data_IF_173374465675
#
_entry.id   IF_173374465675
#
_cell.length_a   1.000
_cell.length_b   1.000
_cell.length_c   1.000
_cell.angle_alpha   90.00
_cell.angle_beta   90.00
_cell.angle_gamma   90.00
#
_symmetry.space_group_name_H-M   'P 1'
#
loop_
_entity.id
_entity.type
_entity.pdbx_description
1 polymer ?
#
# COMPACT_ATOMS: atom_id res chain seq x y z
N UNK A 1 -59.92 13.38 -21.77
CA UNK A 1 -58.69 12.57 -22.66
C UNK A 1 -57.19 12.43 -21.64
N UNK A 2 -57.47 11.35 -21.41
CA UNK A 2 -56.54 10.75 -19.88
C UNK A 2 -55.56 9.37 -20.53
N UNK A 3 -54.63 9.89 -21.40
CA UNK A 3 -53.80 8.83 -21.87
C UNK A 3 -52.40 9.06 -21.14
N UNK A 4 -51.86 7.91 -20.39
CA UNK A 4 -50.72 7.73 -20.49
C UNK A 4 -49.95 7.00 -19.05
N UNK A 5 -51.26 5.89 -18.15
CA UNK A 5 -51.22 5.54 -17.15
C UNK A 5 -50.28 4.17 -17.25
N UNK A 6 -50.23 3.53 -18.49
CA UNK A 6 -49.54 1.71 -18.81
C UNK A 6 -48.52 1.93 -19.37
N UNK A 7 -47.56 3.06 -19.86
CA UNK A 7 -46.38 3.45 -19.75
C UNK A 7 -45.62 3.87 -19.08
N UNK A 8 -46.21 3.92 -17.88
CA UNK A 8 -45.22 4.69 -16.43
C UNK A 8 -44.84 3.20 -15.93
N UNK A 9 -46.33 2.50 -15.59
CA UNK A 9 -46.10 0.82 -15.01
C UNK A 9 -45.19 -0.10 -15.91
N UNK A 10 -45.09 0.16 -16.66
CA UNK A 10 -43.75 -1.18 -17.98
C UNK A 10 -42.52 -0.42 -17.96
N UNK A 11 -42.40 0.39 -17.50
CA UNK A 11 -40.71 1.21 -17.64
C UNK A 11 -40.33 1.58 -15.99
N UNK A 12 -41.25 1.56 -15.21
CA UNK A 12 -40.70 1.25 -13.69
C UNK A 12 -40.34 -0.14 -13.27
N UNK A 13 -41.01 -1.41 -14.37
CA UNK A 13 -40.67 -2.67 -14.20
C UNK A 13 -39.84 -3.18 -14.80
N UNK A 14 -38.91 -2.70 -15.89
CA UNK A 14 -37.91 -2.32 -16.59
C UNK A 14 -37.33 -2.16 -16.09
N UNK A 15 -37.13 -0.81 -15.31
CA UNK A 15 -36.01 -0.48 -14.51
C UNK A 15 -35.43 -1.13 -13.20
N UNK A 16 -36.00 -1.51 -12.17
CA UNK A 16 -36.26 -3.19 -11.47
C UNK A 16 -35.64 -4.10 -11.93
N UNK A 17 -35.76 -4.80 -13.17
CA UNK A 17 -35.56 -5.75 -13.51
C UNK A 17 -33.73 -5.70 -14.16
N UNK A 18 -33.77 -4.59 -14.66
CA UNK A 18 -32.11 -4.11 -15.06
C UNK A 18 -31.11 -4.06 -13.42
N UNK A 19 -31.89 -3.47 -12.23
CA UNK A 19 -31.18 -3.28 -11.44
C UNK A 19 -30.22 -4.61 -10.51
N UNK A 20 -31.23 -5.36 -11.00
CA UNK A 20 -30.69 -6.88 -10.25
C UNK A 20 -29.89 -7.50 -11.34
N UNK A 21 -29.14 -7.25 -12.06
CA UNK A 21 -27.91 -7.95 -12.72
C UNK A 21 -26.89 -7.20 -12.47
N UNK A 22 -26.64 -6.04 -11.98
CA UNK A 22 -25.29 -5.14 -11.82
C UNK A 22 -25.55 -5.63 -10.25
N UNK A 23 -25.99 -6.33 -9.45
CA UNK A 23 -25.59 -7.06 -8.21
C UNK A 23 -24.63 -8.40 -8.47
N UNK A 24 -24.46 -9.18 -9.13
CA UNK A 24 -23.87 -10.16 -9.30
C UNK A 24 -21.81 -10.01 -9.49
N UNK A 25 -21.58 -9.07 -9.27
CA UNK A 25 -20.19 -8.90 -9.68
C UNK A 25 -19.93 -8.84 -7.83
N UNK A 26 -19.46 -9.86 -7.37
CA UNK A 26 -18.63 -10.12 -5.97
C UNK A 26 -17.51 -9.36 -5.66
N UNK A 27 -17.35 -8.11 -5.81
CA UNK A 27 -17.17 -6.87 -5.50
C UNK A 27 -16.53 -6.59 -4.06
N UNK A 28 -16.25 -7.35 -3.10
CA UNK A 28 -16.24 -6.56 -1.66
C UNK A 28 -15.14 -5.71 -1.69
N UNK A 29 -15.67 -4.69 -0.49
CA UNK A 29 -14.92 -3.36 -0.72
C UNK A 29 -13.97 -4.24 0.43
N UNK A 30 -12.76 -4.01 0.19
CA UNK A 30 -11.54 -4.49 1.41
C UNK A 30 -11.57 -3.50 2.71
N UNK A 31 -12.37 -2.29 2.67
CA UNK A 31 -12.64 -1.11 3.29
C UNK A 31 -14.08 -0.87 3.82
N UNK A 32 -14.85 -2.09 3.36
CA UNK A 32 -16.21 -1.29 3.43
C UNK A 32 -17.11 -2.67 4.86
N UNK A 33 -17.91 -2.03 5.64
CA UNK A 33 -18.75 -2.66 6.40
C UNK A 33 -18.08 -3.33 7.61
N UNK A 34 -18.90 -4.00 8.66
CA UNK A 34 -18.03 -4.29 9.26
C UNK A 34 -16.44 -5.01 9.39
N UNK A 35 -16.52 -6.02 8.18
CA UNK A 35 -14.84 -6.51 7.85
C UNK A 35 -13.50 -5.86 8.01
N UNK A 36 -14.16 -4.88 6.99
CA UNK A 36 -13.26 -3.58 6.88
C UNK A 36 -12.33 -3.20 8.36
N UNK A 37 -13.82 -2.62 8.95
CA UNK A 37 -13.53 -2.18 10.82
C UNK A 37 -12.78 -3.31 11.15
N UNK A 38 -12.80 -4.77 11.20
CA UNK A 38 -11.31 -5.81 11.71
C UNK A 38 -10.43 -5.54 10.89
N UNK A 39 -10.46 -5.68 9.93
CA UNK A 39 -8.99 -5.56 9.22
C UNK A 39 -8.72 -4.30 9.41
N UNK A 40 -9.25 -3.55 9.57
CA UNK A 40 -8.42 -1.78 10.41
C UNK A 40 -7.76 -1.93 11.54
N UNK A 41 -8.66 -2.14 12.47
CA UNK A 41 -8.05 -2.59 13.82
C UNK A 41 -6.65 -3.85 13.46
N UNK A 42 -6.89 -5.26 13.08
CA UNK A 42 -5.57 -5.50 13.48
C UNK A 42 -4.67 -4.87 12.71
N UNK A 43 -4.66 -4.03 11.51
CA UNK A 43 -3.62 -3.21 11.06
C UNK A 43 -3.12 -2.34 11.99
N UNK A 44 -4.22 -1.73 13.07
CA UNK A 44 -4.09 -0.66 14.03
C UNK A 44 -3.09 -1.46 15.19
N UNK A 45 -3.14 -2.63 15.39
CA UNK A 45 -2.35 -4.06 16.38
C UNK A 45 -1.23 -4.11 15.76
N UNK A 46 -0.45 -3.27 14.67
CA UNK A 46 0.47 -3.80 14.36
C UNK A 46 1.48 -2.44 14.79
N UNK A 47 2.76 -3.27 15.56
CA UNK A 47 3.97 -2.61 15.40
C UNK A 47 5.39 -3.04 14.98
N UNK A 48 5.63 -1.56 14.31
CA UNK A 48 6.73 -1.65 13.20
C UNK A 48 7.96 -1.53 13.52
N UNK A 49 9.06 -2.08 13.33
CA UNK A 49 10.35 -2.30 13.58
C UNK A 49 10.82 -2.08 12.19
N UNK A 50 11.85 -1.30 11.63
CA UNK A 50 12.79 -1.19 10.46
C UNK A 50 13.99 -0.96 10.65
N UNK A 51 15.02 -1.57 9.70
CA UNK A 51 16.08 -0.89 9.61
C UNK A 51 16.58 0.71 10.26
N UNK A 52 17.59 0.62 10.85
CA UNK A 52 17.63 1.93 11.48
C UNK A 52 18.54 2.77 10.62
N UNK A 53 18.92 2.52 9.00
CA UNK A 53 19.25 3.68 8.36
C UNK A 53 18.05 4.95 7.89
N UNK A 54 18.38 6.19 7.19
CA UNK A 54 17.70 6.76 6.88
C UNK A 54 16.21 6.50 6.01
N UNK A 55 16.40 5.53 5.29
CA UNK A 55 15.40 5.24 4.44
C UNK A 55 14.67 4.01 5.31
N UNK A 56 15.25 3.60 5.97
CA UNK A 56 14.26 2.48 7.04
C UNK A 56 13.44 3.21 7.87
N UNK A 57 13.60 4.70 8.50
CA UNK A 57 12.99 5.40 9.39
C UNK A 57 11.88 6.09 8.35
N UNK A 58 12.42 6.12 7.44
CA UNK A 58 11.05 7.12 6.21
C UNK A 58 9.76 6.05 6.17
N UNK A 59 10.78 5.31 5.87
CA UNK A 59 9.36 4.24 5.82
C UNK A 59 8.92 3.28 6.89
N UNK A 60 9.10 3.35 7.85
CA UNK A 60 8.42 3.10 9.46
C UNK A 60 7.70 4.22 8.75
N UNK A 61 8.00 5.70 9.41
CA UNK A 61 7.31 6.32 9.54
C UNK A 61 5.58 6.38 8.58
N UNK A 62 5.91 5.99 7.24
CA UNK A 62 4.77 5.75 6.84
C UNK A 62 3.67 4.84 6.58
N UNK A 63 4.95 3.71 7.00
CA UNK A 63 3.91 2.28 7.78
C UNK A 63 3.11 2.23 8.64
N UNK A 64 3.61 3.58 9.69
CA UNK A 64 3.17 3.66 10.78
C UNK A 64 1.58 4.95 10.73
N UNK A 65 1.72 5.43 10.21
CA UNK A 65 0.91 6.31 9.25
C UNK A 65 -0.45 5.28 8.50
N UNK A 66 0.20 5.10 7.18
CA UNK A 66 -0.79 4.20 6.80
C UNK A 66 -1.58 2.97 7.36
N UNK A 67 -0.93 2.26 8.77
CA UNK A 67 -1.17 0.83 9.31
C UNK A 67 -2.21 1.82 9.88
N UNK A 68 -2.27 2.98 10.60
CA UNK A 68 -2.57 3.16 11.91
C UNK A 68 -3.30 4.42 11.80
N UNK A 69 -4.32 5.18 10.74
CA UNK A 69 -4.22 6.82 10.67
C UNK A 69 -4.93 7.43 11.66
N UNK A 70 -5.46 6.58 12.44
CA UNK A 70 -6.61 7.14 13.71
C UNK A 70 -5.86 7.49 15.08
N UNK A 71 -4.40 6.99 15.03
CA UNK A 71 -3.26 6.61 16.17
C UNK A 71 -3.36 5.75 17.12
N UNK A 72 -2.53 5.64 17.52
CA UNK A 72 -1.76 4.53 18.68
C UNK A 72 -3.10 3.27 18.75
N UNK A 73 -2.67 2.13 18.40
CA UNK A 73 -3.67 1.30 19.31
C UNK A 73 -2.90 1.00 20.72
N UNK A 74 -3.82 0.25 21.51
CA UNK A 74 -2.97 0.10 22.82
C UNK A 74 -2.15 -0.95 23.31
N UNK A 75 -2.26 -1.56 22.20
CA UNK A 75 -1.59 -3.29 22.36
C UNK A 75 -1.35 -3.81 21.33
N UNK A 76 0.03 -3.87 20.64
CA UNK A 76 0.51 -3.95 19.70
C UNK A 76 0.24 -5.79 19.72
N UNK A 77 -0.33 -6.26 19.05
CA UNK A 77 -0.73 -7.81 19.53
C UNK A 77 0.56 -8.44 18.09
N UNK A 78 0.46 -7.85 16.87
CA UNK A 78 1.64 -8.53 15.81
C UNK A 78 2.86 -7.32 16.10
N UNK A 79 3.84 -7.87 15.41
CA UNK A 79 5.06 -7.32 14.90
C UNK A 79 5.78 -7.25 13.56
N UNK A 80 5.74 -6.18 12.69
CA UNK A 80 6.14 -6.21 11.66
C UNK A 80 7.55 -6.03 10.97
N UNK A 81 8.18 -6.86 11.25
CA UNK A 81 9.69 -6.59 10.89
C UNK A 81 10.19 -5.97 9.51
N UNK A 82 10.58 -4.82 9.38
CA UNK A 82 11.12 -4.74 7.54
C UNK A 82 12.53 -4.11 7.44
N UNK A 83 13.09 -5.40 6.64
CA UNK A 83 14.55 -4.44 6.20
C UNK A 83 14.44 -4.15 4.97
N UNK A 84 15.54 -3.11 4.22
CA UNK A 84 15.29 -2.58 3.31
C UNK A 84 16.65 -2.52 2.70
N UNK A 85 16.64 -2.48 1.49
CA UNK A 85 18.08 -2.99 0.41
C UNK A 85 17.68 -1.64 -0.78
N UNK A 86 18.51 -0.81 -0.75
CA UNK A 86 18.85 -0.01 -2.21
C UNK A 86 19.80 -0.42 -3.49
N UNK A 87 19.49 -0.36 -4.40
CA UNK A 87 20.63 -0.53 -5.51
C UNK A 87 19.86 0.68 -6.37
N UNK A 88 21.19 1.24 -6.91
CA UNK A 88 21.16 2.82 -8.27
C UNK A 88 21.59 2.02 -9.51
N UNK A 89 21.02 1.74 -10.55
CA UNK A 89 20.87 1.63 -11.99
C UNK A 89 21.74 3.07 -12.80
N UNK A 90 22.29 3.32 -13.62
CA UNK A 90 22.36 4.07 -14.58
C UNK A 90 21.34 3.89 -15.39
N UNK A 91 20.78 4.50 -16.23
CA UNK A 91 19.65 4.19 -17.03
C UNK A 91 20.03 5.37 -18.19
N UNK A 92 20.58 6.26 -18.59
CA UNK A 92 20.89 6.97 -19.83
C UNK A 92 22.46 7.63 -19.37
N UNK A 93 22.93 7.08 -20.56
CA UNK A 93 24.45 7.54 -20.36
C UNK A 93 24.72 8.07 -22.02
N UNK A 94 25.24 9.09 -22.03
CA UNK A 94 25.19 9.79 -23.10
C UNK A 94 26.97 9.34 -24.02
N UNK A 95 27.04 10.11 -25.52
CA UNK A 95 27.80 9.80 -26.09
C UNK A 95 29.26 9.87 -25.27
N UNK A 96 29.17 11.02 -24.73
CA UNK A 96 30.87 11.26 -23.94
C UNK A 96 30.85 10.38 -22.29
N UNK A 97 30.09 9.56 -22.20
CA UNK A 97 30.12 8.47 -21.19
C UNK A 97 29.59 9.28 -19.69
N UNK A 98 28.58 10.65 -19.76
CA UNK A 98 28.12 11.08 -19.13
C UNK A 98 26.65 10.61 -18.85
N UNK A 99 26.31 9.49 -17.50
CA UNK A 99 24.89 9.32 -16.97
C UNK A 99 24.33 10.49 -16.71
N UNK A 100 22.90 10.41 -17.23
CA UNK A 100 22.30 11.70 -16.84
C UNK A 100 20.88 11.23 -15.91
N UNK A 101 20.72 9.83 -15.72
CA UNK A 101 19.38 9.54 -14.94
C UNK A 101 19.79 8.20 -14.58
N UNK A 102 19.46 8.26 -13.33
CA UNK A 102 19.46 6.90 -12.57
C UNK A 102 18.10 6.19 -12.25
N UNK A 103 17.92 5.28 -11.95
CA UNK A 103 16.86 4.48 -11.46
C UNK A 103 17.24 4.57 -10.16
N UNK A 104 16.81 4.47 -9.24
CA UNK A 104 16.28 4.08 -7.40
C UNK A 104 16.00 2.87 -7.50
N UNK A 105 16.21 1.84 -6.69
CA UNK A 105 15.36 0.73 -6.65
C UNK A 105 15.27 0.39 -4.92
N UNK A 106 14.52 0.38 -4.72
CA UNK A 106 14.27 0.62 -3.23
C UNK A 106 13.40 -1.16 -3.03
N UNK A 107 14.13 -2.16 -2.54
CA UNK A 107 13.25 -3.07 -2.05
C UNK A 107 13.08 -3.52 -0.23
N UNK A 108 11.95 -4.06 -0.53
CA UNK A 108 11.72 -4.48 1.56
C UNK A 108 11.27 -5.72 1.32
N UNK A 109 12.07 -6.04 2.00
CA UNK A 109 11.50 -7.66 2.97
C UNK A 109 10.96 -7.66 4.21
N UNK A 110 9.87 -8.13 4.39
CA UNK A 110 8.79 -8.02 5.05
C UNK A 110 8.52 -8.83 6.20
N UNK A 111 8.20 -9.07 7.18
CA UNK A 111 7.53 -10.26 8.24
C UNK A 111 6.82 -9.50 9.34
N UNK A 112 5.29 -10.87 9.33
CA UNK A 112 4.77 -9.93 10.02
C UNK A 112 4.80 -11.57 11.27
N UNK A 113 4.96 -11.14 12.37
CA UNK A 113 4.51 -12.05 13.63
C UNK A 113 3.58 -12.10 14.38
N UNK A 114 3.30 -12.82 15.18
CA UNK A 114 2.31 -12.69 16.61
C UNK A 114 3.41 -12.66 17.53
N UNK A 115 3.41 -11.42 18.45
CA UNK A 115 3.90 -10.99 19.49
C UNK A 115 4.17 -12.78 20.84
N UNK A 116 2.55 -12.75 20.68
CA UNK A 116 2.38 -14.04 21.89
C UNK A 116 3.61 -14.94 21.49
N UNK A 117 3.44 -15.97 21.16
CA UNK A 117 4.42 -16.70 20.39
C UNK A 117 5.23 -16.94 19.66
N UNK A 118 5.52 -15.83 19.28
CA UNK A 118 6.36 -15.29 17.88
C UNK A 118 6.20 -16.29 16.44
N UNK A 119 5.42 -16.64 16.66
CA UNK A 119 5.27 -17.49 15.08
C UNK A 119 4.84 -16.38 13.83
N UNK A 120 5.37 -16.75 12.76
CA UNK A 120 5.45 -16.15 11.74
C UNK A 120 4.44 -16.70 10.81
N UNK A 121 3.50 -15.16 11.10
CA UNK A 121 2.07 -15.17 10.32
C UNK A 121 2.36 -14.94 8.88
N UNK A 122 3.35 -14.27 8.17
CA UNK A 122 3.23 -13.22 7.15
C UNK A 122 4.68 -13.04 6.23
N UNK A 123 5.25 -13.43 5.51
CA UNK A 123 6.35 -13.01 5.04
C UNK A 123 6.44 -12.96 3.50
N UNK A 124 7.13 -11.66 3.00
CA UNK A 124 6.68 -11.34 1.53
C UNK A 124 7.88 -10.31 1.25
N UNK A 125 8.36 -9.80 -0.05
CA UNK A 125 9.15 -8.85 -0.28
C UNK A 125 7.98 -8.01 -1.55
N UNK A 126 8.74 -6.82 -1.56
CA UNK A 126 8.16 -5.96 -2.70
C UNK A 126 9.58 -4.92 -3.44
N UNK A 127 9.38 -4.61 -4.31
CA UNK A 127 10.31 -3.46 -4.28
C UNK A 127 9.65 -2.05 -5.58
N UNK A 128 10.01 -1.12 -5.47
CA UNK A 128 9.56 0.04 -6.50
C UNK A 128 10.96 0.33 -6.47
N UNK A 129 10.60 1.28 -7.97
CA UNK A 129 11.66 1.75 -8.80
C UNK A 129 11.36 3.33 -8.56
N UNK A 130 12.23 4.35 -8.67
CA UNK A 130 11.81 5.77 -8.76
C UNK A 130 12.83 6.55 -9.54
N UNK A 131 12.85 6.80 -10.55
CA UNK A 131 13.91 7.70 -11.34
C UNK A 131 14.41 8.53 -10.89
N UNK A 132 15.66 9.50 -10.94
CA UNK A 132 15.91 10.63 -10.22
C UNK A 132 17.05 11.46 -11.62
N UNK A 133 17.18 12.39 -11.59
CA UNK A 133 18.18 12.86 -13.21
C UNK A 133 19.06 13.92 -12.47
N UNK A 134 20.79 13.16 -12.65
CA UNK A 134 21.91 14.39 -12.17
C UNK A 134 21.54 15.78 -12.66
N UNK A 135 22.03 16.24 -11.87
CA UNK A 135 21.78 18.09 -12.05
C UNK A 135 23.46 18.23 -11.88
N UNK A 136 23.60 19.54 -12.40
CA UNK A 136 24.85 19.95 -12.73
C UNK A 136 25.07 20.45 -11.19
N UNK A 137 24.57 20.92 -10.25
CA UNK A 137 25.45 20.91 -8.81
C UNK A 137 24.87 19.80 -7.97
N UNK A 138 26.06 19.66 -7.36
CA UNK A 138 25.99 18.53 -6.33
C UNK A 138 25.03 17.79 -5.45
N UNK A 139 24.71 19.61 -4.71
CA UNK A 139 23.82 19.33 -3.83
C UNK A 139 22.25 19.00 -4.39
N UNK A 140 21.85 19.70 -5.28
CA UNK A 140 20.67 19.24 -6.36
C UNK A 140 20.22 17.63 -7.01
N UNK A 141 21.70 17.09 -6.62
CA UNK A 141 21.84 15.67 -7.17
C UNK A 141 20.54 14.97 -6.01
N UNK A 142 21.85 15.37 -5.15
CA UNK A 142 21.83 14.86 -3.60
C UNK A 142 20.10 15.10 -2.92
N UNK A 143 19.46 16.16 -2.98
CA UNK A 143 17.79 16.43 -2.98
C UNK A 143 16.94 15.66 -3.96
N UNK A 144 17.42 15.46 -5.38
CA UNK A 144 16.48 14.66 -6.49
C UNK A 144 16.97 13.14 -5.70
N UNK A 145 18.28 12.88 -5.18
CA UNK A 145 17.94 11.12 -4.64
C UNK A 145 17.53 10.92 -3.82
N UNK A 146 17.08 11.78 -2.83
CA UNK A 146 16.25 11.75 -1.48
C UNK A 146 14.95 11.48 -2.28
N UNK A 147 14.48 12.28 -2.59
CA UNK A 147 13.04 12.47 -3.28
C UNK A 147 12.79 11.52 -3.96
N UNK A 148 13.26 10.84 -4.85
CA UNK A 148 13.09 9.41 -5.36
C UNK A 148 13.18 8.43 -4.12
N UNK A 149 13.93 8.31 -3.35
CA UNK A 149 14.36 7.47 -1.87
C UNK A 149 12.89 7.24 -1.44
N UNK A 150 12.02 8.77 -1.10
CA UNK A 150 11.11 9.05 -0.21
C UNK A 150 9.94 8.59 -0.98
N UNK A 151 9.80 8.55 -2.26
CA UNK A 151 8.58 8.45 -3.46
C UNK A 151 8.73 6.85 -3.58
N UNK A 152 9.56 6.09 -3.14
CA UNK A 152 9.74 4.88 -3.52
C UNK A 152 9.40 4.65 -2.32
N UNK A 153 9.84 4.54 -0.84
CA UNK A 153 9.11 4.57 0.26
C UNK A 153 8.08 4.46 0.65
N UNK A 154 6.94 5.46 0.12
CA UNK A 154 6.13 5.93 0.26
C UNK A 154 5.06 4.59 -0.55
N UNK A 155 5.18 4.72 -1.82
CA UNK A 155 4.49 3.66 -2.93
C UNK A 155 4.97 2.33 -2.10
N UNK A 156 5.96 1.37 -1.51
CA UNK A 156 6.39 0.25 -0.56
C UNK A 156 5.35 0.02 0.91
N UNK A 157 5.00 1.40 1.51
CA UNK A 157 4.12 1.65 2.63
C UNK A 157 2.78 1.00 2.02
N UNK A 158 2.32 1.85 1.33
CA UNK A 158 1.12 1.52 0.61
C UNK A 158 0.92 0.02 -0.13
N UNK A 159 1.78 -0.27 -0.79
CA UNK A 159 1.65 -1.82 -1.06
C UNK A 159 1.68 -2.81 -0.04
N UNK A 160 2.86 -2.21 1.07
CA UNK A 160 2.93 -3.61 2.31
C UNK A 160 1.27 -3.74 3.20
N UNK A 161 1.13 -2.23 3.46
CA UNK A 161 -0.37 -2.45 3.54
C UNK A 161 -1.35 -2.71 2.84
N UNK A 162 -1.70 -2.64 1.51
CA UNK A 162 -2.28 -3.74 0.93
C UNK A 162 -2.45 -5.20 1.27
N UNK A 163 -0.97 -5.61 1.13
CA UNK A 163 -0.61 -7.41 1.54
C UNK A 163 -0.87 -7.67 2.36
N UNK A 164 -0.63 -6.71 3.64
CA UNK A 164 -0.81 -7.19 5.28
C UNK A 164 -3.03 -6.85 5.12
N UNK A 165 -3.69 -6.16 4.45
CA UNK A 165 -5.26 -6.22 5.00
C UNK A 165 -5.67 -7.10 3.64
N UNK A 166 -4.52 -7.78 2.76
CA UNK A 166 -5.23 -8.93 2.01
C UNK A 166 -5.37 -10.24 2.89
N UNK A 167 -4.07 -10.10 3.46
CA UNK A 167 -3.80 -11.27 4.43
C UNK A 167 -4.77 -11.25 5.83
N UNK A 168 -5.23 -10.18 5.78
CA UNK A 168 -6.31 -10.54 7.30
C UNK A 168 -7.72 -10.87 6.84
N UNK A 169 -8.07 -10.02 5.67
CA UNK A 169 -9.42 -10.31 4.65
C UNK A 169 -9.17 -11.88 4.44
N UNK A 170 -8.09 -12.60 4.09
CA UNK A 170 -8.23 -14.64 3.80
C UNK A 170 -8.01 -15.03 5.03
N UNK A 171 -8.23 -14.22 6.44
CA UNK A 171 -8.31 -15.36 7.43
C UNK A 171 -9.43 -15.51 8.03
N UNK A 172 -9.84 -16.88 8.22
CA UNK A 172 -11.72 -17.43 8.92
C UNK A 172 -11.61 -16.51 10.25
N UNK A 173 -12.75 -15.96 10.30
CA UNK A 173 -13.13 -15.42 11.43
C UNK A 173 -12.92 -16.44 12.89
N UNK A 174 -12.09 -16.18 13.63
CA UNK A 174 -12.17 -17.28 14.54
C UNK A 174 -12.67 -17.19 15.99
#
# INVERSE_FOLDING_TARGET
>A
MSWSEPCRRRALLGLLTGATWLAGCGFRPLHGGSEGAAIDSDLAAIEVTASQDRIGQVLKNFLVDDLNPRGASEIGRYQLTVRTQRARNALIVQIDSTVTRYDMILAAFFELRDKADKTVLYRSAARRVASFNLRRAPFATQVSQQDAEDRAARELSTYIRTELALYFAGRPAA
#
